data_IF_427747013256
#
_entry.id   IF_427747013256
#
_cell.length_a   1.000
_cell.length_b   1.000
_cell.length_c   1.000
_cell.angle_alpha   90.00
_cell.angle_beta   90.00
_cell.angle_gamma   90.00
#
_symmetry.space_group_name_H-M   'P 1'
#
loop_
_entity.id
_entity.type
_entity.pdbx_description
1 polymer ?
#
# COMPACT_ATOMS: atom_id res chain seq x y z
N UNK A 1 -2.37 -8.61 4.14
CA UNK A 1 -3.54 -7.94 2.46
C UNK A 1 -2.88 -9.37 1.43
N UNK A 2 -2.29 -10.71 1.31
CA UNK A 2 -2.21 -11.77 0.57
C UNK A 2 -1.04 -11.18 -0.38
N UNK A 3 -0.52 -10.35 0.13
CA UNK A 3 0.64 -9.88 -1.21
C UNK A 3 1.64 -10.79 -1.78
N UNK A 4 1.26 -11.12 -3.08
CA UNK A 4 2.32 -12.41 -3.51
C UNK A 4 2.58 -11.45 -5.07
N UNK A 5 3.97 -12.08 -5.56
CA UNK A 5 4.09 -12.00 -6.92
C UNK A 5 2.72 -12.68 -8.09
N UNK A 6 2.57 -12.22 -9.22
CA UNK A 6 1.87 -12.88 -10.12
C UNK A 6 2.54 -14.18 -10.76
N UNK A 7 3.74 -13.90 -10.95
CA UNK A 7 4.15 -15.01 -11.47
C UNK A 7 5.46 -15.42 -10.64
N UNK A 8 5.87 -16.48 -10.24
CA UNK A 8 7.00 -16.73 -9.25
C UNK A 8 7.96 -16.38 -9.64
N UNK A 9 8.79 -16.44 -10.80
CA UNK A 9 9.71 -15.57 -11.19
C UNK A 9 9.57 -14.60 -12.26
N UNK A 10 10.47 -13.56 -11.73
CA UNK A 10 11.13 -12.90 -12.21
C UNK A 10 12.28 -13.37 -13.97
N UNK A 11 12.10 -12.75 -15.04
CA UNK A 11 12.86 -12.92 -16.19
C UNK A 11 13.76 -12.09 -16.50
N UNK A 12 14.71 -11.93 -15.88
CA UNK A 12 15.96 -11.08 -15.69
C UNK A 12 17.11 -11.84 -16.59
N UNK A 13 17.51 -11.39 -17.12
CA UNK A 13 18.78 -11.89 -18.02
C UNK A 13 19.97 -11.89 -17.32
N UNK A 14 20.92 -12.72 -17.88
CA UNK A 14 22.18 -12.44 -16.58
C UNK A 14 23.05 -11.07 -17.20
N UNK A 15 23.22 -10.95 -15.43
CA UNK A 15 23.88 -9.33 -15.21
C UNK A 15 24.96 -9.46 -14.88
N UNK A 16 26.02 -9.18 -16.19
CA UNK A 16 27.16 -8.98 -16.20
C UNK A 16 27.52 -7.87 -14.68
N UNK A 17 29.17 -8.13 -14.71
CA UNK A 17 29.68 -7.69 -13.44
C UNK A 17 29.56 -5.76 -13.72
N UNK A 18 29.29 -5.58 -12.62
CA UNK A 18 29.30 -3.87 -12.17
C UNK A 18 28.11 -3.29 -13.44
N UNK A 19 27.00 -4.48 -13.97
CA UNK A 19 25.45 -3.95 -14.36
C UNK A 19 24.62 -3.60 -13.55
N UNK A 20 23.73 -2.74 -14.23
CA UNK A 20 22.47 -2.62 -13.21
C UNK A 20 21.21 -3.19 -14.32
N UNK A 21 20.50 -3.55 -14.12
CA UNK A 21 18.86 -3.85 -14.78
C UNK A 21 17.82 -3.19 -14.04
N UNK A 22 16.90 -2.51 -14.55
CA UNK A 22 15.58 -2.35 -14.26
C UNK A 22 14.14 -3.44 -14.02
N UNK A 23 13.84 -3.84 -13.43
CA UNK A 23 12.74 -5.06 -13.81
C UNK A 23 11.29 -4.46 -12.43
N UNK A 24 10.12 -4.58 -13.28
CA UNK A 24 8.94 -4.64 -12.61
C UNK A 24 8.16 -6.34 -12.43
N UNK A 25 7.74 -5.79 -10.82
CA UNK A 25 7.37 -7.22 -10.44
C UNK A 25 5.82 -7.05 -9.74
N UNK A 26 4.57 -7.32 -10.59
CA UNK A 26 3.36 -7.19 -10.58
C UNK A 26 3.07 -8.07 -9.43
N UNK A 27 2.54 -7.71 -8.52
CA UNK A 27 2.09 -7.90 -7.60
C UNK A 27 -0.03 -8.48 -7.22
N UNK A 28 0.10 -9.28 -6.47
CA UNK A 28 -1.62 -9.69 -6.75
C UNK A 28 -1.62 -9.63 -4.49
N UNK A 29 -2.78 -9.32 -4.48
CA UNK A 29 -3.51 -9.40 -3.05
C UNK A 29 -4.14 -10.66 -2.50
N UNK A 30 -4.49 -11.18 -3.76
CA UNK A 30 -5.41 -12.65 -3.31
C UNK A 30 -4.10 -13.72 -2.88
N UNK A 31 -3.19 -13.47 -2.17
CA UNK A 31 -2.22 -15.03 -1.57
C UNK A 31 -2.82 -14.99 -0.13
N UNK A 32 -2.04 -15.90 0.24
CA UNK A 32 -2.14 -16.36 2.10
C UNK A 32 -1.90 -14.55 2.76
N UNK A 33 -2.73 -14.44 3.82
CA UNK A 33 -2.69 -13.81 4.48
C UNK A 33 -1.91 -14.09 6.36
N UNK A 34 -1.36 -13.38 6.44
CA UNK A 34 -0.31 -13.62 8.27
C UNK A 34 -0.20 -12.35 8.77
N UNK A 35 -0.78 -12.20 9.76
CA UNK A 35 -0.51 -10.88 10.21
C UNK A 35 1.12 -10.68 10.90
N UNK A 36 1.14 -9.45 10.56
CA UNK A 36 2.76 -8.67 10.70
C UNK A 36 2.68 -7.86 11.71
N UNK A 37 3.55 -7.38 12.22
CA UNK A 37 4.27 -6.52 13.30
C UNK A 37 5.45 -5.95 12.74
N UNK A 38 5.38 -4.68 12.21
CA UNK A 38 3.96 -3.81 12.06
C UNK A 38 3.25 -4.17 10.76
N UNK A 39 2.14 -3.78 10.70
CA UNK A 39 1.09 -4.71 9.88
C UNK A 39 1.31 -4.64 8.49
N UNK A 40 1.78 -3.52 7.95
CA UNK A 40 2.76 -3.45 6.53
C UNK A 40 4.05 -3.80 6.31
N UNK A 41 4.59 -4.95 7.29
CA UNK A 41 6.23 -5.25 6.95
C UNK A 41 5.70 -6.57 5.97
N UNK A 42 6.38 -6.53 4.69
CA UNK A 42 7.03 -7.53 4.23
C UNK A 42 7.97 -8.01 4.02
N UNK A 43 8.01 -9.32 4.08
CA UNK A 43 9.51 -10.43 4.16
C UNK A 43 9.48 -10.91 2.69
N UNK A 44 10.92 -10.41 2.05
CA UNK A 44 10.98 -10.73 0.84
C UNK A 44 11.92 -12.07 0.35
N UNK A 45 12.32 -12.92 -0.32
CA UNK A 45 13.32 -13.72 -0.11
C UNK A 45 13.40 -13.66 -2.05
N UNK A 46 14.62 -13.44 -2.74
CA UNK A 46 15.16 -13.13 -4.29
C UNK A 46 16.22 -14.19 -4.11
N UNK A 47 15.63 -15.27 -5.30
CA UNK A 47 17.14 -16.60 -5.60
C UNK A 47 17.71 -16.01 -6.44
N UNK A 48 18.67 -16.10 -6.74
CA UNK A 48 19.59 -16.25 -8.18
C UNK A 48 20.76 -17.31 -7.87
N UNK A 49 21.81 -17.38 -8.84
CA UNK A 49 22.93 -18.32 -8.97
C UNK A 49 23.84 -18.56 -8.06
N UNK A 50 23.68 -17.33 -7.01
CA UNK A 50 24.58 -17.31 -5.57
C UNK A 50 23.76 -17.57 -4.66
N UNK A 51 22.61 -17.81 -4.84
CA UNK A 51 22.02 -18.20 -3.42
C UNK A 51 20.87 -17.49 -3.08
N UNK A 52 20.23 -17.41 -2.09
CA UNK A 52 18.73 -16.71 -1.63
C UNK A 52 19.22 -15.61 -0.14
N UNK A 53 18.62 -14.15 -0.99
CA UNK A 53 18.85 -13.37 -0.20
C UNK A 53 17.45 -12.99 0.32
N UNK A 54 17.28 -12.25 1.85
CA UNK A 54 16.33 -12.50 2.39
C UNK A 54 16.22 -10.50 3.23
N UNK A 55 15.54 -9.91 2.24
CA UNK A 55 15.16 -8.71 3.03
C UNK A 55 13.67 -8.40 3.55
N UNK A 56 13.48 -7.57 4.00
CA UNK A 56 12.14 -6.84 4.80
C UNK A 56 11.95 -5.19 4.02
N UNK A 57 10.59 -5.37 3.88
CA UNK A 57 10.33 -4.00 3.86
C UNK A 57 8.91 -3.26 3.75
N UNK A 58 8.55 -2.13 4.29
CA UNK A 58 7.32 -1.53 5.11
C UNK A 58 6.61 -1.39 3.23
N UNK A 59 5.18 -1.70 3.10
CA UNK A 59 4.61 -1.43 1.90
C UNK A 59 3.77 -0.36 2.52
N UNK A 60 3.76 0.93 1.83
CA UNK A 60 3.16 1.70 1.85
C UNK A 60 1.07 1.48 1.62
N UNK A 61 0.44 2.01 2.80
CA UNK A 61 -0.78 1.34 3.35
C UNK A 61 -2.08 1.87 1.65
N UNK A 62 -1.75 3.15 1.40
CA UNK A 62 -2.48 3.16 0.20
C UNK A 62 -2.77 2.84 -0.72
N UNK A 63 -1.59 1.91 -1.47
CA UNK A 63 -1.66 0.82 -2.48
C UNK A 63 -2.51 -0.38 -2.38
N UNK A 64 -3.35 0.23 -1.13
CA UNK A 64 -4.44 -1.24 -1.12
C UNK A 64 -5.27 -0.50 -1.28
N UNK A 65 -5.89 0.45 -1.72
CA UNK A 65 -6.98 1.10 -1.56
C UNK A 65 -7.66 0.82 -2.65
N UNK A 66 -9.14 0.88 -3.04
CA UNK A 66 -10.02 0.70 -4.10
C UNK A 66 -10.89 1.30 -4.62
N UNK A 67 -10.77 1.16 -6.23
CA UNK A 67 -11.77 2.35 -6.86
C UNK A 67 -12.83 2.60 -5.94
N UNK A 68 -13.85 1.59 -5.81
CA UNK A 68 -14.72 1.41 -5.15
C UNK A 68 -15.04 2.04 -3.76
N UNK A 69 -13.94 2.64 -3.61
CA UNK A 69 -13.45 3.18 -1.72
C UNK A 69 -14.80 4.39 -1.66
N UNK A 70 -15.61 4.68 -2.50
CA UNK A 70 -16.21 5.95 -2.76
C UNK A 70 -17.70 5.90 -2.01
N UNK A 71 -17.61 6.53 -1.27
CA UNK A 71 -19.25 6.51 -0.50
C UNK A 71 -19.57 7.56 -0.70
N UNK A 72 -21.39 7.34 -0.89
CA UNK A 72 -22.35 8.36 -1.07
C UNK A 72 -22.13 9.83 -0.16
N UNK A 73 -22.66 10.63 0.66
CA UNK A 73 -22.57 11.28 1.83
C UNK A 73 -23.31 10.92 2.58
N UNK A 74 -24.81 9.93 2.50
CA UNK A 74 -25.51 9.51 3.34
C UNK A 74 -25.29 8.45 3.61
N UNK A 75 -24.18 7.68 3.03
CA UNK A 75 -23.75 6.20 3.18
C UNK A 75 -22.62 6.41 4.45
N UNK A 76 -22.10 8.18 4.00
CA UNK A 76 -20.76 8.07 5.02
C UNK A 76 -21.37 8.24 6.30
N UNK A 77 -22.22 9.46 6.37
CA UNK A 77 -22.82 9.60 7.61
C UNK A 77 -23.45 8.64 8.36
N UNK A 78 -24.17 7.64 7.94
CA UNK A 78 -24.85 6.77 8.48
C UNK A 78 -23.86 5.60 9.00
N UNK A 79 -22.89 4.92 8.48
CA UNK A 79 -21.49 4.77 8.56
C UNK A 79 -21.13 4.89 9.69
N UNK A 80 -20.38 6.30 9.93
CA UNK A 80 -19.71 7.31 10.61
C UNK A 80 -20.36 6.70 12.20
N UNK A 81 -21.90 6.63 11.85
CA UNK A 81 -22.36 6.99 13.68
C UNK A 81 -22.53 5.82 14.46
N UNK A 82 -22.22 4.84 13.52
CA UNK A 82 -21.93 3.18 13.73
C UNK A 82 -20.69 2.81 14.35
N UNK A 83 -19.74 3.71 13.91
CA UNK A 83 -18.43 2.97 14.72
C UNK A 83 -18.24 3.37 15.80
N UNK A 84 -17.84 2.78 16.71
CA UNK A 84 -17.67 2.70 18.48
C UNK A 84 -16.06 4.13 18.63
N UNK A 85 -16.69 4.53 19.57
CA UNK A 85 -15.90 6.06 20.10
C UNK A 85 -14.26 5.32 20.40
N UNK A 86 -14.67 4.62 21.09
CA UNK A 86 -13.25 4.11 21.56
C UNK A 86 -12.61 3.43 20.14
N UNK A 87 -12.57 3.40 19.00
CA UNK A 87 -12.00 2.86 17.89
C UNK A 87 -11.30 4.25 16.71
N UNK A 88 -12.15 5.37 17.25
CA UNK A 88 -11.90 6.86 16.91
C UNK A 88 -10.48 7.03 17.49
N UNK A 89 -9.57 7.73 16.73
CA UNK A 89 -8.17 7.78 17.07
C UNK A 89 -8.15 9.50 16.24
N UNK A 90 -7.35 10.35 17.17
CA UNK A 90 -7.10 11.60 16.53
C UNK A 90 -5.54 11.48 16.22
N UNK A 91 -5.33 11.64 14.62
CA UNK A 91 -3.99 11.62 14.40
C UNK A 91 -3.54 13.29 14.56
N UNK A 92 -2.50 13.90 15.32
CA UNK A 92 -1.59 14.77 15.37
C UNK A 92 -0.60 15.15 14.39
N UNK A 93 0.12 16.05 13.92
CA UNK A 93 0.86 16.35 13.35
C UNK A 93 1.00 15.73 11.59
N UNK A 94 -0.30 15.81 11.44
CA UNK A 94 -1.01 15.79 10.10
C UNK A 94 -0.57 17.26 9.23
N UNK A 95 0.41 17.62 8.98
CA UNK A 95 0.92 18.62 7.80
C UNK A 95 0.78 18.78 6.76
N UNK A 96 -1.03 19.43 6.11
CA UNK A 96 -1.01 19.06 4.70
C UNK A 96 -0.96 20.89 4.66
N UNK A 97 -0.03 21.56 5.33
CA UNK A 97 -0.48 22.73 5.75
C UNK A 97 0.15 23.85 4.21
N UNK A 98 1.16 23.07 3.62
CA UNK A 98 2.32 23.27 2.42
C UNK A 98 1.42 23.68 1.10
N UNK A 99 0.43 22.93 1.40
CA UNK A 99 -0.65 23.27 0.15
C UNK A 99 -2.09 24.11 0.09
N UNK A 100 -2.77 24.30 -0.76
CA UNK A 100 -4.10 24.77 -0.92
C UNK A 100 -5.17 24.09 -0.82
N UNK A 101 -6.28 24.16 -0.03
CA UNK A 101 -6.95 23.14 -0.01
C UNK A 101 -7.63 22.14 -1.41
N UNK A 102 -7.49 22.88 -2.40
CA UNK A 102 -7.95 22.08 -3.71
C UNK A 102 -6.79 21.38 -4.23
N UNK A 103 -5.84 21.70 -3.99
CA UNK A 103 -4.38 20.56 -4.41
C UNK A 103 -3.89 19.57 -3.29
N UNK A 104 -4.71 19.91 -2.17
CA UNK A 104 -5.00 18.79 -0.88
C UNK A 104 -5.85 17.56 -1.61
N UNK A 105 -6.83 18.47 -1.45
CA UNK A 105 -8.39 17.21 -2.08
C UNK A 105 -7.39 16.45 -3.19
N UNK A 106 -7.05 17.48 -4.17
CA UNK A 106 -6.96 16.34 -5.32
C UNK A 106 -5.35 15.00 -4.95
N UNK A 107 -4.40 15.47 -4.66
CA UNK A 107 -3.72 14.25 -4.08
C UNK A 107 -3.78 13.06 -3.35
N UNK A 108 -4.88 13.61 -2.32
CA UNK A 108 -5.70 12.59 -1.65
C UNK A 108 -6.63 11.59 -2.85
N UNK A 109 -6.94 11.81 -3.56
CA UNK A 109 -7.65 11.56 -4.58
C UNK A 109 -7.00 10.87 -5.68
N UNK A 110 -5.74 11.27 -6.08
CA UNK A 110 -5.21 10.66 -6.48
C UNK A 110 -4.50 9.19 -5.86
N UNK A 111 -4.68 9.30 -4.70
CA UNK A 111 -4.27 7.82 -3.88
C UNK A 111 -5.53 7.61 -3.79
N UNK A 112 -6.34 7.57 -4.23
CA UNK A 112 -7.43 6.50 -3.77
C UNK A 112 -8.41 7.12 -2.55
N UNK A 113 -8.14 7.84 -1.94
CA UNK A 113 -8.08 8.62 -0.89
C UNK A 113 -9.50 9.78 -0.57
N UNK A 114 -10.84 9.75 -0.32
CA UNK A 114 -11.80 10.47 0.03
C UNK A 114 -12.09 10.47 0.78
N UNK A 115 -12.10 12.30 1.04
CA UNK A 115 -12.90 12.76 2.35
C UNK A 115 -14.19 13.30 1.97
N UNK A 116 -14.80 12.93 3.25
CA UNK A 116 -16.19 13.29 3.41
C UNK A 116 -16.13 14.87 3.54
N UNK A 117 -16.54 15.86 2.68
CA UNK A 117 -16.54 17.18 3.09
C UNK A 117 -18.26 17.69 3.44
#
# INVERSE_FOLDING_TARGET
>A
FGLRPEHPVLNISSIPSRQSIETKLKLLTDGPTQSMNPINNLQVAIKNNLGVFYFQTQVPLFIFFSQDGLFTKENFLSLWKEIPEETVADIHNCSFTDLPHNDRTGKLKISLFYIAL
#
